data_IF_561541775172
#
_entry.id   IF_561541775172
#
_cell.length_a   1.000
_cell.length_b   1.000
_cell.length_c   1.000
_cell.angle_alpha   90.00
_cell.angle_beta   90.00
_cell.angle_gamma   90.00
#
_symmetry.space_group_name_H-M   'P 1'
#
loop_
_entity.id
_entity.type
_entity.pdbx_description
1 polymer ?
#
# COMPACT_ATOMS: atom_id res chain seq x y z
N UNK A 1 -59.91 -67.30 -23.08
CA UNK A 1 -59.57 -66.66 -22.17
C UNK A 1 -58.36 -66.52 -21.13
N UNK A 2 -57.59 -65.33 -21.02
CA UNK A 2 -57.56 -63.83 -21.67
C UNK A 2 -56.10 -63.72 -22.48
N UNK A 3 -56.18 -62.99 -23.58
CA UNK A 3 -55.36 -62.63 -24.06
C UNK A 3 -54.84 -61.09 -23.40
N UNK A 4 -53.29 -61.01 -23.17
CA UNK A 4 -52.99 -59.86 -23.12
C UNK A 4 -51.98 -59.10 -23.85
N UNK A 5 -52.34 -58.34 -24.36
CA UNK A 5 -52.12 -57.41 -25.82
C UNK A 5 -51.02 -56.63 -25.32
N UNK A 6 -49.58 -56.77 -25.83
CA UNK A 6 -48.75 -55.62 -25.38
C UNK A 6 -48.69 -54.55 -26.00
N UNK A 7 -49.33 -53.62 -26.17
CA UNK A 7 -49.09 -52.31 -27.27
C UNK A 7 -49.48 -51.24 -25.92
N UNK A 8 -48.56 -50.17 -25.82
CA UNK A 8 -48.51 -49.02 -24.99
C UNK A 8 -47.90 -49.40 -23.94
N UNK A 9 -46.41 -49.49 -24.22
CA UNK A 9 -45.70 -48.96 -22.74
C UNK A 9 -44.14 -48.28 -23.43
N UNK A 10 -44.10 -47.73 -24.27
CA UNK A 10 -43.44 -46.49 -24.87
C UNK A 10 -43.63 -45.59 -25.08
N UNK A 11 -44.37 -44.70 -24.19
CA UNK A 11 -44.54 -43.31 -24.67
C UNK A 11 -43.38 -42.23 -24.82
N UNK A 12 -42.99 -41.70 -26.26
CA UNK A 12 -42.19 -40.48 -26.42
C UNK A 12 -41.72 -39.54 -25.44
N UNK A 13 -42.44 -39.35 -24.21
CA UNK A 13 -42.16 -38.52 -23.46
C UNK A 13 -41.16 -38.91 -22.25
N UNK A 14 -40.79 -40.90 -22.35
CA UNK A 14 -39.38 -41.67 -21.73
C UNK A 14 -38.67 -41.12 -22.54
N UNK A 15 -38.71 -41.75 -23.83
CA UNK A 15 -37.55 -41.44 -24.03
C UNK A 15 -36.87 -40.19 -24.50
N UNK A 16 -37.25 -39.45 -25.00
CA UNK A 16 -37.08 -37.94 -24.43
C UNK A 16 -36.46 -37.63 -23.00
N UNK A 17 -37.11 -38.32 -22.19
CA UNK A 17 -36.76 -38.01 -20.55
C UNK A 17 -35.35 -38.41 -20.23
N UNK A 18 -35.02 -39.94 -21.07
CA UNK A 18 -33.36 -40.55 -20.62
C UNK A 18 -32.64 -39.56 -21.66
N UNK A 19 -32.86 -39.40 -22.71
CA UNK A 19 -32.44 -38.37 -23.90
C UNK A 19 -31.63 -36.87 -23.24
N UNK A 20 -32.68 -36.13 -22.43
CA UNK A 20 -32.53 -35.46 -21.63
C UNK A 20 -31.83 -35.72 -20.06
N UNK A 21 -31.47 -36.64 -19.64
CA UNK A 21 -30.64 -37.14 -18.73
C UNK A 21 -29.58 -37.63 -19.03
N UNK A 22 -29.06 -37.95 -19.95
CA UNK A 22 -27.69 -38.32 -20.92
C UNK A 22 -27.24 -37.19 -21.38
N UNK A 23 -28.09 -36.02 -21.97
CA UNK A 23 -27.41 -34.89 -22.27
C UNK A 23 -26.99 -33.63 -20.82
N UNK A 24 -27.68 -33.97 -19.70
CA UNK A 24 -27.47 -33.80 -18.37
C UNK A 24 -26.36 -34.53 -17.64
N UNK A 25 -26.23 -35.64 -17.98
CA UNK A 25 -25.11 -36.56 -17.70
C UNK A 25 -23.60 -36.22 -18.48
N UNK A 26 -23.33 -36.21 -19.75
CA UNK A 26 -22.38 -35.69 -20.74
C UNK A 26 -21.47 -34.55 -20.55
N UNK A 27 -22.38 -33.33 -19.89
CA UNK A 27 -21.73 -32.24 -19.25
C UNK A 27 -21.57 -31.66 -18.20
N UNK A 28 -20.89 -33.08 -17.20
CA UNK A 28 -19.56 -33.12 -16.45
C UNK A 28 -18.43 -32.75 -17.02
N UNK A 29 -18.28 -31.92 -17.05
CA UNK A 29 -16.76 -31.62 -17.54
C UNK A 29 -16.12 -32.28 -16.18
N UNK A 30 -15.21 -33.15 -16.18
CA UNK A 30 -14.46 -33.44 -14.92
C UNK A 30 -13.60 -31.90 -14.78
N UNK A 31 -14.08 -31.02 -13.57
CA UNK A 31 -13.16 -29.94 -13.17
C UNK A 31 -11.51 -30.20 -13.08
N UNK A 32 -11.08 -30.12 -13.89
CA UNK A 32 -9.50 -29.85 -13.89
C UNK A 32 -8.98 -29.40 -11.94
N UNK A 33 -8.95 -30.29 -11.51
CA UNK A 33 -8.70 -30.12 -9.74
C UNK A 33 -8.20 -28.64 -9.97
N UNK A 34 -8.83 -27.28 -9.23
CA UNK A 34 -8.45 -26.30 -9.50
C UNK A 34 -7.43 -25.73 -8.84
N UNK A 35 -5.98 -25.91 -9.47
CA UNK A 35 -4.78 -25.72 -8.96
C UNK A 35 -4.60 -24.77 -7.69
N UNK A 36 -4.95 -25.26 -6.59
CA UNK A 36 -4.07 -24.38 -5.36
C UNK A 36 -3.38 -23.91 -5.19
N UNK A 37 -3.29 -22.63 -4.77
CA UNK A 37 -2.54 -22.23 -3.94
C UNK A 37 -1.70 -22.86 -3.04
N UNK A 38 -0.79 -22.90 -2.88
CA UNK A 38 -0.02 -23.98 -1.82
C UNK A 38 -0.94 -23.53 -0.55
N UNK A 39 -1.33 -24.45 0.35
CA UNK A 39 -1.83 -24.41 1.35
C UNK A 39 -0.94 -23.19 2.52
N UNK A 40 0.16 -23.95 2.53
CA UNK A 40 1.42 -22.53 3.20
C UNK A 40 1.75 -21.49 2.67
N UNK A 41 1.12 -21.39 1.50
CA UNK A 41 1.61 -20.62 0.63
C UNK A 41 2.28 -18.91 0.36
N UNK A 42 2.78 -18.65 1.64
CA UNK A 42 3.69 -17.49 2.26
C UNK A 42 3.23 -16.26 1.41
N UNK A 43 1.46 -16.26 1.29
CA UNK A 43 0.77 -15.24 0.74
C UNK A 43 0.81 -13.65 1.67
N UNK A 44 1.78 -13.92 3.05
CA UNK A 44 1.40 -12.86 3.84
C UNK A 44 1.89 -11.70 3.59
N UNK A 45 3.11 -11.57 2.56
CA UNK A 45 4.42 -10.87 1.88
C UNK A 45 3.63 -9.89 0.63
N UNK A 46 3.64 -8.65 0.30
CA UNK A 46 3.29 -7.84 -0.62
C UNK A 46 4.63 -7.41 -0.89
N UNK A 47 4.63 -7.71 -2.12
CA UNK A 47 5.65 -6.66 -3.12
C UNK A 47 4.88 -5.77 -4.07
N UNK A 48 5.24 -4.40 -3.47
CA UNK A 48 4.41 -3.18 -4.46
C UNK A 48 5.23 -3.30 -5.60
N UNK A 49 4.41 -2.04 -6.28
CA UNK A 49 5.17 -1.69 -7.73
C UNK A 49 6.00 -0.59 -7.49
N UNK A 50 7.64 -0.44 -8.18
CA UNK A 50 8.99 0.31 -7.92
C UNK A 50 9.39 0.14 -6.36
N UNK A 51 8.54 -0.81 -5.93
CA UNK A 51 9.64 -0.20 -4.59
C UNK A 51 11.43 -0.87 -5.05
N UNK A 52 12.06 -0.56 -4.40
CA UNK A 52 13.76 -0.61 -4.17
C UNK A 52 14.07 -1.39 -3.23
N UNK A 53 13.31 -2.02 -2.14
CA UNK A 53 13.47 -2.75 -0.77
C UNK A 53 14.07 -3.66 -0.88
N UNK A 54 14.97 -4.64 -0.66
CA UNK A 54 15.31 -5.89 -0.89
C UNK A 54 15.04 -6.80 -0.76
N UNK A 55 13.89 -7.06 -0.27
CA UNK A 55 12.82 -7.72 -0.06
C UNK A 55 12.61 -9.34 0.40
N UNK A 56 13.81 -9.70 0.61
CA UNK A 56 14.38 -11.09 1.03
C UNK A 56 13.12 -12.38 1.49
N UNK A 57 12.32 -11.49 2.25
CA UNK A 57 11.10 -12.56 2.51
C UNK A 57 10.03 -12.72 0.99
N UNK A 58 9.97 -11.96 -0.04
CA UNK A 58 9.69 -11.89 -0.89
C UNK A 58 9.98 -12.49 -1.73
N UNK A 59 11.39 -12.67 -1.90
CA UNK A 59 12.33 -13.67 -2.84
C UNK A 59 12.14 -15.09 -1.82
N UNK A 60 12.59 -15.44 -0.65
CA UNK A 60 12.31 -16.55 -0.20
C UNK A 60 11.00 -17.02 -0.56
N UNK A 61 9.91 -16.29 -0.78
CA UNK A 61 8.42 -16.72 -0.89
C UNK A 61 7.61 -16.88 -2.32
N UNK A 62 8.65 -16.03 -3.22
CA UNK A 62 7.78 -15.69 -4.28
C UNK A 62 7.16 -17.29 -4.89
N UNK A 63 8.33 -18.46 -5.34
CA UNK A 63 7.66 -19.52 -5.77
C UNK A 63 6.43 -20.11 -5.15
N UNK A 64 6.45 -19.94 -3.64
CA UNK A 64 5.37 -20.66 -2.20
C UNK A 64 3.57 -19.65 -3.13
N UNK A 65 4.20 -18.31 -3.00
CA UNK A 65 3.14 -17.08 -2.72
C UNK A 65 3.24 -15.94 -2.17
N UNK A 66 3.31 -14.72 -2.79
CA UNK A 66 3.37 -13.30 -2.46
C UNK A 66 2.28 -12.48 -3.03
N UNK A 67 1.17 -11.76 -2.44
CA UNK A 67 1.05 -10.47 -3.22
C UNK A 67 1.15 -9.87 -4.02
N UNK A 68 0.95 -9.21 -4.64
CA UNK A 68 1.25 -7.86 -5.71
C UNK A 68 0.17 -7.17 -5.54
N UNK A 69 0.44 -5.90 -5.56
CA UNK A 69 -0.65 -5.24 -4.95
C UNK A 69 -0.70 -4.64 -6.51
N UNK A 70 -1.69 -4.58 -7.17
CA UNK A 70 -1.99 -3.62 -8.52
C UNK A 70 -2.85 -2.92 -8.65
N UNK A 71 -2.48 -1.93 -9.55
CA UNK A 71 -3.40 -0.23 -10.22
C UNK A 71 -4.30 -1.22 -11.11
N UNK A 72 -5.14 -0.08 -11.91
CA UNK A 72 -5.89 -0.69 -13.10
C UNK A 72 -5.46 0.13 -14.08
N UNK A 73 -5.47 -1.00 -15.66
CA UNK A 73 -4.67 -0.08 -16.47
C UNK A 73 -3.19 0.03 -16.64
N UNK A 74 -2.52 -0.21 -15.22
CA UNK A 74 -0.53 -0.18 -15.44
C UNK A 74 -0.16 -1.84 -16.25
N UNK A 75 0.78 -1.79 -16.22
CA UNK A 75 1.41 -2.24 -17.17
C UNK A 75 2.48 -2.79 -16.14
N UNK A 76 2.89 -4.09 -15.85
CA UNK A 76 3.89 -4.84 -14.91
C UNK A 76 4.92 -5.50 -15.46
N UNK A 77 6.16 -5.97 -14.95
CA UNK A 77 6.92 -6.42 -15.15
C UNK A 77 7.40 -6.82 -13.61
N UNK A 78 7.33 -8.37 -13.81
CA UNK A 78 7.91 -9.46 -12.28
C UNK A 78 9.03 -9.67 -12.83
N UNK A 79 10.18 -9.73 -11.87
CA UNK A 79 11.31 -10.11 -12.20
C UNK A 79 11.59 -10.53 -11.82
N UNK A 80 12.95 -11.44 -11.26
CA UNK A 80 14.02 -11.78 -10.73
C UNK A 80 15.47 -13.03 -10.78
N UNK A 81 15.99 -13.52 -10.67
CA UNK A 81 17.32 -13.53 -11.13
C UNK A 81 17.51 -14.97 -11.45
N UNK A 82 17.96 -15.41 -12.89
CA UNK A 82 18.02 -16.65 -13.64
C UNK A 82 18.84 -17.61 -12.39
N UNK A 83 18.33 -18.34 -12.11
CA UNK A 83 19.15 -19.66 -11.34
C UNK A 83 19.31 -20.64 -11.69
N UNK A 84 20.03 -20.68 -12.95
CA UNK A 84 20.60 -21.81 -13.84
C UNK A 84 19.94 -22.81 -14.42
N UNK A 85 18.45 -21.83 -14.38
CA UNK A 85 17.22 -22.98 -14.94
C UNK A 85 17.14 -23.23 -16.41
N UNK A 86 17.30 -24.30 -16.57
CA UNK A 86 17.62 -24.45 -18.26
C UNK A 86 15.94 -24.21 -19.01
N UNK A 87 14.90 -23.75 -18.38
CA UNK A 87 13.21 -23.18 -18.99
C UNK A 87 13.33 -22.73 -17.77
N UNK A 88 11.93 -20.98 -17.94
CA UNK A 88 11.28 -19.99 -17.21
C UNK A 88 10.24 -20.84 -16.88
N UNK A 89 10.04 -20.99 -15.50
CA UNK A 89 9.09 -21.40 -14.74
C UNK A 89 7.39 -20.64 -15.48
N UNK A 90 6.56 -20.73 -15.58
CA UNK A 90 5.60 -20.52 -16.00
C UNK A 90 4.80 -19.85 -14.28
N UNK A 91 4.52 -18.37 -14.14
CA UNK A 91 4.20 -17.82 -13.30
C UNK A 91 2.59 -18.02 -13.70
N UNK A 92 1.74 -18.05 -12.29
CA UNK A 92 0.73 -18.00 -11.87
C UNK A 92 0.03 -17.17 -11.22
N UNK A 93 -0.97 -16.65 -11.67
CA UNK A 93 -1.48 -15.26 -10.94
C UNK A 93 -3.05 -16.22 -10.64
N UNK A 94 -3.50 -15.76 -9.53
CA UNK A 94 -4.96 -15.54 -8.75
C UNK A 94 -4.79 -14.43 -8.25
N UNK A 95 -6.56 -13.88 -8.30
CA UNK A 95 -7.21 -13.28 -7.55
C UNK A 95 -7.73 -13.19 -6.01
N UNK A 96 -7.52 -12.69 -5.00
CA UNK A 96 -7.52 -13.22 -4.22
C UNK A 96 -8.62 -11.90 -3.70
N UNK A 97 -10.33 -13.04 -3.18
CA UNK A 97 -11.59 -11.91 -2.48
C UNK A 97 -11.07 -12.87 -1.12
N UNK A 98 -11.23 -11.19 -0.20
CA UNK A 98 -10.96 -11.72 1.21
C UNK A 98 -12.05 -12.60 2.08
N UNK A 99 -12.35 -13.05 2.31
CA UNK A 99 -13.74 -13.58 2.96
C UNK A 99 -13.60 -13.64 4.84
N UNK A 100 -12.13 -13.48 5.33
CA UNK A 100 -11.66 -12.75 6.85
C UNK A 100 -10.91 -12.31 6.53
N UNK A 101 -10.17 -11.36 8.02
CA UNK A 101 -8.78 -10.95 7.52
C UNK A 101 -7.50 -12.18 7.30
N UNK A 102 -8.12 -13.72 8.15
CA UNK A 102 -7.16 -14.63 7.62
C UNK A 102 -7.61 -15.57 6.48
N UNK A 103 -9.07 -15.40 5.59
CA UNK A 103 -9.23 -16.56 4.87
C UNK A 103 -9.45 -15.75 3.26
N UNK A 104 -9.24 -16.22 2.34
CA UNK A 104 -8.76 -15.93 1.19
C UNK A 104 -9.51 -16.73 0.31
N UNK A 105 -10.33 -16.12 -0.56
CA UNK A 105 -11.10 -17.33 -1.73
C UNK A 105 -10.15 -16.90 -3.11
N UNK A 106 -9.82 -17.75 -3.57
CA UNK A 106 -8.71 -17.52 -5.10
C UNK A 106 -9.35 -17.69 -5.97
N UNK A 107 -9.01 -17.41 -6.87
CA UNK A 107 -9.64 -17.94 -7.94
C UNK A 107 -8.42 -17.67 -9.38
N UNK A 108 -7.88 -18.51 -10.14
CA UNK A 108 -7.03 -18.22 -11.23
C UNK A 108 -7.27 -17.26 -12.20
N UNK A 109 -6.39 -16.31 -12.50
CA UNK A 109 -6.76 -14.95 -13.56
C UNK A 109 -5.84 -15.31 -14.58
N UNK A 110 -4.78 -15.70 -14.72
CA UNK A 110 -3.67 -15.94 -15.97
C UNK A 110 -2.78 -17.18 -15.75
N UNK A 111 -1.85 -17.30 -16.31
CA UNK A 111 -0.43 -18.15 -16.01
C UNK A 111 0.20 -17.41 -18.19
N UNK A 112 1.08 -17.44 -17.30
CA UNK A 112 2.17 -16.64 -18.09
C UNK A 112 3.94 -17.17 -18.07
N UNK A 113 4.27 -17.50 -19.73
CA UNK A 113 5.58 -17.88 -19.74
C UNK A 113 6.15 -16.73 -19.56
N UNK A 114 7.33 -17.41 -18.62
CA UNK A 114 8.74 -16.75 -18.41
C UNK A 114 9.32 -16.27 -19.83
N UNK A 115 10.22 -15.35 -19.46
CA UNK A 115 10.75 -15.07 -20.64
C UNK A 115 12.33 -14.74 -20.12
N UNK A 116 13.44 -15.36 -20.50
CA UNK A 116 14.88 -15.00 -20.62
C UNK A 116 15.52 -13.73 -21.15
N UNK A 117 15.58 -12.43 -19.53
CA UNK A 117 16.21 -11.09 -20.20
C UNK A 117 17.33 -11.07 -19.87
N UNK A 118 18.61 -10.98 -20.30
CA UNK A 118 19.78 -11.52 -19.89
C UNK A 118 19.86 -12.47 -18.92
N UNK A 119 20.27 -12.35 -17.73
CA UNK A 119 20.18 -12.84 -16.61
C UNK A 119 19.32 -12.94 -15.70
N UNK A 120 18.10 -12.80 -16.38
CA UNK A 120 16.46 -12.37 -15.25
C UNK A 120 15.54 -12.84 -16.15
N UNK A 121 14.82 -13.88 -15.01
CA UNK A 121 13.72 -14.31 -15.67
C UNK A 121 12.71 -13.34 -15.84
N UNK A 122 11.83 -13.13 -16.63
CA UNK A 122 10.70 -11.78 -16.83
C UNK A 122 9.54 -12.48 -17.01
N UNK A 123 8.51 -11.77 -16.43
CA UNK A 123 7.35 -11.91 -16.94
C UNK A 123 6.70 -10.62 -16.67
N UNK A 124 5.70 -10.37 -18.26
CA UNK A 124 4.93 -9.12 -18.60
C UNK A 124 3.20 -9.17 -18.47
N UNK A 125 2.65 -8.41 -17.64
CA UNK A 125 1.46 -8.19 -17.72
C UNK A 125 0.74 -7.07 -17.49
N UNK A 126 -0.86 -6.78 -17.93
CA UNK A 126 -1.45 -6.06 -17.78
C UNK A 126 -2.61 -5.77 -16.71
N UNK A 127 -2.39 -4.76 -16.07
CA UNK A 127 -3.52 -5.13 -14.61
C UNK A 127 -4.99 -4.86 -15.27
N UNK A 128 -5.65 -5.52 -15.98
CA UNK A 128 -7.15 -5.33 -16.56
C UNK A 128 -8.50 -5.43 -15.26
N UNK A 129 -8.14 -5.19 -13.91
CA UNK A 129 -9.15 -5.02 -13.14
C UNK A 129 -9.85 -2.88 -13.21
N UNK A 130 -10.88 -2.76 -12.59
CA UNK A 130 -11.14 -1.60 -12.21
C UNK A 130 -10.86 -0.92 -11.03
N UNK A 131 -10.54 -1.28 -10.22
CA UNK A 131 -9.63 -1.09 -8.92
C UNK A 131 -8.84 -1.46 -8.35
N UNK A 132 -8.01 -0.73 -8.06
CA UNK A 132 -6.52 -1.31 -7.03
C UNK A 132 -6.91 -3.02 -6.71
N UNK A 133 -5.97 -4.04 -6.64
CA UNK A 133 -6.23 -5.07 -5.97
C UNK A 133 -5.22 -6.26 -5.68
N UNK A 134 -5.14 -7.25 -4.91
CA UNK A 134 -4.27 -8.14 -4.91
C UNK A 134 -4.53 -8.87 -5.51
N UNK A 135 -3.18 -9.67 -6.34
CA UNK A 135 -2.86 -10.76 -7.16
C UNK A 135 -2.24 -12.10 -6.09
N UNK A 136 -2.18 -12.83 -5.92
CA UNK A 136 -1.27 -13.82 -5.10
C UNK A 136 -0.38 -14.51 -6.38
N UNK A 137 1.13 -15.28 -6.38
CA UNK A 137 1.50 -15.68 -7.16
C UNK A 137 1.43 -17.18 -6.87
N UNK A 138 2.23 -17.93 -8.17
CA UNK A 138 3.15 -19.20 -7.51
C UNK A 138 3.58 -19.53 -9.14
N UNK A 139 4.77 -20.40 -8.84
CA UNK A 139 5.75 -20.63 -10.48
C UNK A 139 5.18 -21.94 -10.27
N UNK A 140 5.28 -22.81 -11.69
CA UNK A 140 5.33 -23.76 -11.97
C UNK A 140 6.56 -24.21 -12.83
N UNK A 141 7.11 -25.42 -12.46
CA UNK A 141 8.11 -25.89 -13.68
C UNK A 141 7.71 -27.20 -13.79
N UNK A 142 6.92 -27.58 -15.53
CA UNK A 142 6.07 -28.57 -15.91
C UNK A 142 4.66 -28.44 -15.16
N UNK A 143 4.45 -30.11 -14.48
CA UNK A 143 3.09 -30.18 -13.83
C UNK A 143 3.36 -29.71 -12.07
N UNK A 144 4.49 -29.15 -11.88
CA UNK A 144 4.69 -29.10 -10.14
C UNK A 144 5.60 -27.77 -10.23
N UNK A 145 5.36 -27.32 -8.66
CA UNK A 145 5.42 -26.04 -8.05
C UNK A 145 7.22 -26.30 -8.40
N UNK A 146 7.62 -24.99 -9.03
CA UNK A 146 8.98 -24.20 -8.94
C UNK A 146 9.39 -24.56 -7.53
N UNK A 147 10.64 -25.06 -7.15
CA UNK A 147 11.80 -24.74 -6.00
C UNK A 147 12.86 -24.26 -6.21
N UNK A 148 13.60 -23.57 -7.45
CA UNK A 148 14.57 -23.18 -7.67
C UNK A 148 14.35 -21.76 -6.78
N UNK A 149 15.83 -20.86 -6.53
CA UNK A 149 16.14 -19.54 -5.84
C UNK A 149 15.22 -18.51 -6.79
N UNK A 150 14.47 -18.12 -5.71
CA UNK A 150 13.55 -16.40 -6.30
C UNK A 150 14.73 -14.94 -6.06
N UNK A 151 15.51 -14.71 -6.31
CA UNK A 151 16.66 -13.98 -5.96
C UNK A 151 16.43 -12.38 -6.47
N UNK A 152 16.83 -11.40 -5.40
CA UNK A 152 16.04 -9.92 -6.34
C UNK A 152 14.71 -9.85 -7.39
N UNK A 153 14.27 -10.01 -6.40
CA UNK A 153 12.64 -10.18 -7.19
C UNK A 153 12.45 -8.42 -7.28
N UNK A 154 11.97 -8.32 -8.20
CA UNK A 154 11.52 -6.70 -8.29
C UNK A 154 9.86 -6.78 -9.57
N UNK A 155 8.92 -5.91 -8.92
CA UNK A 155 7.86 -5.74 -9.41
C UNK A 155 8.15 -4.34 -10.01
N UNK A 156 8.20 -3.95 -11.31
CA UNK A 156 7.92 -2.59 -11.74
C UNK A 156 7.06 -2.07 -11.96
N UNK A 157 6.23 -0.97 -12.29
CA UNK A 157 5.27 -0.78 -13.15
C UNK A 157 4.77 0.62 -13.80
N UNK A 158 4.17 0.58 -14.99
CA UNK A 158 4.64 1.67 -15.91
C UNK A 158 2.89 1.84 -16.48
N UNK A 159 2.41 3.46 -15.92
CA UNK A 159 0.95 3.53 -16.10
C UNK A 159 0.72 4.77 -16.83
N UNK A 160 -0.12 4.84 -17.83
CA UNK A 160 -0.84 6.09 -18.70
C UNK A 160 -1.43 7.41 -17.78
N UNK A 161 -1.34 7.11 -16.75
CA UNK A 161 -1.92 8.16 -16.03
C UNK A 161 -1.01 9.31 -15.63
N UNK A 162 -1.63 10.69 -15.38
CA UNK A 162 -0.64 12.03 -15.49
C UNK A 162 0.63 11.62 -14.56
N UNK A 163 1.22 12.65 -14.80
CA UNK A 163 2.39 13.09 -13.87
C UNK A 163 2.10 14.39 -13.11
N UNK A 164 0.45 14.76 -13.42
CA UNK A 164 -0.15 16.10 -12.85
C UNK A 164 -0.76 15.52 -11.77
N UNK A 165 -0.58 16.41 -10.46
CA UNK A 165 -1.48 16.52 -9.45
C UNK A 165 -2.12 17.39 -9.01
N UNK A 166 -3.36 17.28 -8.33
CA UNK A 166 -3.89 18.57 -7.26
C UNK A 166 -4.59 18.03 -5.87
N UNK A 167 -4.07 18.93 -4.83
CA UNK A 167 -4.34 18.69 -3.38
C UNK A 167 -5.39 18.90 -3.15
N UNK A 168 -5.92 18.51 -2.24
CA UNK A 168 -7.11 18.79 -1.06
C UNK A 168 -6.28 18.82 0.52
N UNK A 169 -6.20 20.87 0.60
CA UNK A 169 -6.12 20.26 1.94
C UNK A 169 -7.68 20.49 2.52
N UNK A 170 -8.38 18.99 3.90
CA UNK A 170 -8.85 18.84 3.90
C UNK A 170 -9.14 19.53 6.03
N UNK A 171 -9.48 20.72 6.00
CA UNK A 171 -9.83 21.03 7.38
C UNK A 171 -10.96 20.48 8.27
N UNK A 172 -10.42 19.52 9.51
CA UNK A 172 -11.18 18.95 10.16
C UNK A 172 -11.72 19.63 11.66
N UNK A 173 -12.78 19.54 12.08
CA UNK A 173 -12.87 20.18 13.37
C UNK A 173 -12.36 21.67 13.25
N UNK A 174 -12.36 22.22 14.61
CA UNK A 174 -11.77 23.20 15.10
C UNK A 174 -10.16 23.44 15.17
N UNK A 175 -9.77 24.06 14.17
CA UNK A 175 -8.32 24.48 13.89
C UNK A 175 -7.47 25.44 14.68
N UNK A 176 -6.74 25.34 15.06
CA UNK A 176 -6.04 26.81 15.79
C UNK A 176 -5.06 26.69 15.06
N UNK A 177 -4.36 28.37 14.83
CA UNK A 177 -3.34 28.63 14.61
C UNK A 177 -1.92 27.82 14.86
N UNK A 178 -1.30 27.58 14.07
CA UNK A 178 0.08 27.28 14.41
C UNK A 178 0.52 27.55 15.20
N UNK A 179 2.05 27.29 15.59
CA UNK A 179 2.74 27.40 17.06
C UNK A 179 3.37 28.94 16.50
N UNK A 180 3.51 29.03 15.21
CA UNK A 180 4.49 30.57 14.56
C UNK A 180 2.88 31.18 14.17
N UNK A 181 1.94 30.78 14.25
CA UNK A 181 0.35 31.98 14.21
C UNK A 181 0.33 31.82 12.93
N UNK A 182 0.55 30.86 11.90
CA UNK A 182 -0.26 30.46 10.62
C UNK A 182 -1.64 30.08 10.53
N UNK A 183 -2.60 30.75 10.30
CA UNK A 183 -3.78 30.34 9.54
C UNK A 183 -3.55 28.78 8.12
N UNK A 184 -5.00 28.72 7.97
CA UNK A 184 -4.98 27.36 7.06
C UNK A 184 -4.71 28.26 5.71
N UNK A 185 -5.03 28.86 5.16
CA UNK A 185 -5.27 29.45 4.03
C UNK A 185 -3.24 29.91 3.70
N UNK A 186 -3.04 30.65 5.08
CA UNK A 186 -1.42 30.97 4.95
C UNK A 186 -0.36 29.64 4.75
N UNK A 187 -0.92 28.46 5.59
CA UNK A 187 -0.42 27.03 5.82
C UNK A 187 -0.63 26.29 4.45
N UNK A 188 -1.68 26.87 3.62
CA UNK A 188 -1.63 26.16 2.34
C UNK A 188 -1.12 26.10 1.16
N UNK A 189 -1.18 27.67 1.42
CA UNK A 189 0.25 28.29 0.47
C UNK A 189 1.28 27.95 0.36
N UNK A 190 2.06 27.46 1.97
CA UNK A 190 3.16 27.17 1.99
C UNK A 190 3.46 25.95 1.49
N UNK A 191 2.74 25.08 1.91
CA UNK A 191 2.25 23.64 1.51
C UNK A 191 2.05 23.43 -0.06
N UNK A 192 1.38 24.09 -0.64
CA UNK A 192 1.36 24.05 -2.44
C UNK A 192 2.85 24.62 -2.58
N UNK A 193 3.84 25.78 -2.57
CA UNK A 193 5.06 26.29 -2.78
C UNK A 193 6.61 25.29 -2.55
N UNK A 194 6.08 24.25 -1.51
CA UNK A 194 6.84 23.80 -0.80
C UNK A 194 6.76 22.19 -1.54
N UNK A 195 5.52 21.38 -1.88
CA UNK A 195 5.10 20.13 -2.66
C UNK A 195 6.00 20.72 -4.31
N UNK A 196 5.61 21.81 -4.77
CA UNK A 196 6.38 22.37 -6.14
C UNK A 196 7.81 22.28 -6.05
N UNK A 197 8.66 21.94 -5.20
CA UNK A 197 10.08 22.49 -5.10
C UNK A 197 10.50 21.68 -4.55
N UNK A 198 10.13 20.49 -3.39
CA UNK A 198 10.67 19.05 -3.36
C UNK A 198 9.96 17.95 -4.32
N UNK A 199 8.69 17.83 -4.93
CA UNK A 199 8.22 17.09 -5.61
C UNK A 199 8.77 17.52 -7.08
N UNK A 200 9.95 17.45 -7.61
CA UNK A 200 10.02 18.14 -8.61
C UNK A 200 9.67 17.88 -10.28
N UNK A 201 9.94 16.23 -9.94
CA UNK A 201 9.86 15.23 -11.02
C UNK A 201 8.20 15.38 -11.67
N UNK A 202 7.01 15.54 -11.05
CA UNK A 202 5.44 15.32 -11.11
C UNK A 202 5.51 17.00 -11.10
N UNK A 203 3.98 17.07 -11.51
CA UNK A 203 3.36 19.09 -11.21
C UNK A 203 2.73 18.61 -10.53
N UNK A 204 2.50 19.44 -9.65
CA UNK A 204 1.56 20.07 -8.66
C UNK A 204 0.92 21.63 -9.31
N UNK A 205 -0.60 20.82 -9.58
CA UNK A 205 -1.15 21.95 -10.34
C UNK A 205 -1.56 23.26 -9.45
N UNK A 206 -2.17 22.77 -8.12
CA UNK A 206 -2.93 23.46 -7.09
C UNK A 206 -3.28 22.81 -6.00
N UNK A 207 -3.32 23.65 -4.85
CA UNK A 207 -3.71 23.22 -3.66
C UNK A 207 -5.51 23.89 -3.38
N UNK A 208 -6.21 23.55 -3.14
CA UNK A 208 -7.27 23.64 -2.61
C UNK A 208 -7.80 23.46 -1.17
N UNK A 209 -7.79 24.11 -0.71
CA UNK A 209 -8.72 24.71 1.12
C UNK A 209 -10.49 23.94 1.08
N UNK A 210 -10.18 23.32 1.87
CA UNK A 210 -11.75 22.69 2.13
C UNK A 210 -11.98 22.24 3.49
N UNK A 211 -13.35 22.39 4.24
CA UNK A 211 -13.11 22.38 5.51
C UNK A 211 -14.52 20.87 5.75
N UNK A 212 -14.06 20.21 6.14
CA UNK A 212 -15.27 18.97 6.26
C UNK A 212 -15.87 19.29 6.99
N UNK A 213 -16.90 19.93 8.36
CA UNK A 213 -18.01 20.35 8.23
C UNK A 213 -18.80 21.38 7.21
N UNK A 214 -18.36 21.37 5.87
CA UNK A 214 -18.84 21.80 4.47
C UNK A 214 -19.33 20.56 3.61
N UNK A 215 -18.82 19.33 3.91
CA UNK A 215 -18.59 18.36 3.00
C UNK A 215 -20.38 18.15 3.17
N UNK A 216 -20.66 17.94 1.56
CA UNK A 216 -22.45 17.76 1.49
C UNK A 216 -22.89 16.89 2.24
N UNK A 217 -22.55 15.84 2.69
CA UNK A 217 -22.52 14.12 2.97
C UNK A 217 -22.49 14.10 4.67
N UNK A 218 -21.49 14.64 4.92
CA UNK A 218 -20.39 14.15 6.01
C UNK A 218 -20.53 15.35 6.90
N UNK A 219 -20.49 16.51 6.65
CA UNK A 219 -20.32 17.44 7.54
C UNK A 219 -20.52 17.60 9.02
N UNK A 220 -21.82 16.80 9.59
CA UNK A 220 -22.62 16.98 10.53
C UNK A 220 -21.58 16.01 11.31
N UNK A 221 -20.88 15.02 10.62
CA UNK A 221 -19.46 14.08 11.40
C UNK A 221 -18.71 14.92 11.98
N UNK A 222 -18.21 16.76 11.07
CA UNK A 222 -17.36 17.09 11.60
C UNK A 222 -17.47 18.18 11.71
N UNK A 223 -18.29 18.81 12.96
CA UNK A 223 -18.52 20.15 13.67
C UNK A 223 -16.99 20.99 13.62
N UNK A 224 -17.17 22.24 13.26
CA UNK A 224 -15.50 23.22 13.29
C UNK A 224 -15.79 23.47 14.84
N UNK A 225 -16.37 23.27 15.67
CA UNK A 225 -16.66 24.25 16.68
C UNK A 225 -15.86 23.45 17.88
N UNK A 226 -15.40 22.18 18.06
CA UNK A 226 -14.79 21.22 18.49
C UNK A 226 -13.43 20.77 17.94
N UNK A 227 -12.62 20.79 18.63
CA UNK A 227 -11.04 19.82 18.20
C UNK A 227 -11.32 18.53 17.24
N UNK A 228 -10.49 18.19 16.24
CA UNK A 228 -11.29 16.80 15.82
C UNK A 228 -10.14 15.89 16.27
N UNK A 229 -10.17 14.70 16.45
CA UNK A 229 -8.62 13.54 16.58
C UNK A 229 -8.97 12.63 16.26
N UNK A 230 -7.27 11.82 15.23
CA UNK A 230 -7.45 10.84 15.10
C UNK A 230 -7.54 9.71 16.15
N UNK A 231 -7.45 8.14 15.45
CA UNK A 231 -6.86 7.15 15.83
C UNK A 231 -7.01 6.71 17.32
N UNK A 232 -9.08 7.29 17.80
CA UNK A 232 -9.41 6.64 19.24
C UNK A 232 -9.42 4.92 18.48
N UNK A 233 -9.89 4.41 17.18
CA UNK A 233 -9.72 3.26 16.04
C UNK A 233 -8.75 3.17 15.26
N UNK A 234 -9.42 1.33 14.56
CA UNK A 234 -8.53 1.16 13.58
C UNK A 234 -9.69 2.03 12.26
N UNK A 235 -10.81 2.49 12.52
CA UNK A 235 -11.78 2.89 11.83
C UNK A 235 -11.46 4.40 11.26
N UNK A 236 -11.37 5.20 12.56
CA UNK A 236 -10.67 6.78 12.20
C UNK A 236 -9.39 7.29 11.97
N UNK A 237 -8.69 6.27 11.88
CA UNK A 237 -7.15 6.25 11.43
C UNK A 237 -7.01 7.36 10.01
N UNK A 238 -7.15 6.60 9.16
CA UNK A 238 -7.36 7.47 7.98
C UNK A 238 -8.10 8.23 8.04
N UNK A 239 -9.23 8.45 7.97
CA UNK A 239 -10.47 8.81 7.93
C UNK A 239 -10.94 8.97 6.04
N UNK A 240 -10.86 8.03 5.77
CA UNK A 240 -10.61 7.19 4.20
C UNK A 240 -12.86 7.97 3.25
N UNK A 241 -13.62 8.25 4.19
CA UNK A 241 -14.54 8.74 4.01
C UNK A 241 -14.40 10.32 3.82
N UNK A 242 -13.38 10.81 4.12
CA UNK A 242 -13.42 12.74 3.53
C UNK A 242 -12.41 12.32 2.05
N UNK A 243 -11.59 11.30 1.87
CA UNK A 243 -11.14 11.50 0.55
C UNK A 243 -12.35 11.33 -1.01
N UNK A 244 -12.04 11.83 -1.94
CA UNK A 244 -12.90 11.96 -3.35
C UNK A 244 -14.07 12.47 -2.63
N UNK A 245 -13.83 13.77 -2.62
CA UNK A 245 -14.88 15.12 -2.99
C UNK A 245 -15.19 15.10 -3.97
N UNK A 246 -16.96 15.32 -3.68
CA UNK A 246 -18.47 14.78 -5.16
C UNK A 246 -17.63 16.23 -6.57
N UNK A 247 -17.05 17.06 -6.20
CA UNK A 247 -16.86 18.20 -7.27
C UNK A 247 -15.37 17.53 -8.20
N UNK A 248 -16.15 17.47 -9.60
CA UNK A 248 -15.15 17.03 -10.42
C UNK A 248 -13.77 16.92 -10.41
N UNK A 249 -13.28 18.56 -10.29
CA UNK A 249 -11.62 19.25 -10.33
C UNK A 249 -11.06 18.42 -8.48
N UNK A 250 -11.63 18.09 -7.85
CA UNK A 250 -11.92 17.50 -6.49
C UNK A 250 -11.38 16.05 -6.04
N UNK A 251 -12.31 15.23 -6.81
CA UNK A 251 -12.46 13.88 -6.88
C UNK A 251 -11.08 12.70 -6.64
N UNK A 252 -10.30 13.43 -7.53
CA UNK A 252 -9.17 12.83 -8.02
C UNK A 252 -7.79 13.29 -7.55
N UNK A 253 -8.27 14.74 -6.69
CA UNK A 253 -6.65 14.69 -5.86
C UNK A 253 -6.23 14.15 -4.55
N UNK A 254 -5.38 14.37 -4.65
CA UNK A 254 -4.53 13.93 -2.59
C UNK A 254 -5.33 14.96 -1.98
N UNK A 255 -6.11 14.13 -1.46
CA UNK A 255 -6.73 14.36 -0.03
C UNK A 255 -5.74 14.41 1.21
N UNK A 256 -4.85 15.63 1.68
CA UNK A 256 -4.51 15.72 2.77
C UNK A 256 -5.45 16.41 4.13
N UNK A 257 -5.81 15.53 5.43
CA UNK A 257 -6.45 15.64 6.22
C UNK A 257 -5.63 16.42 7.06
N UNK A 258 -6.14 17.50 7.48
CA UNK A 258 -5.44 18.18 8.65
C UNK A 258 -6.43 18.70 9.64
N UNK A 259 -5.97 18.13 11.14
CA UNK A 259 -6.89 17.96 11.97
C UNK A 259 -5.76 18.56 13.48
N UNK A 260 -6.47 18.52 14.58
CA UNK A 260 -5.95 19.17 15.63
C UNK A 260 -4.70 17.89 16.20
N UNK A 261 -4.82 16.84 15.94
CA UNK A 261 -3.72 15.99 16.39
C UNK A 261 -4.19 14.57 16.09
N UNK A 262 -3.22 13.43 16.19
CA UNK A 262 -3.53 12.16 16.40
C UNK A 262 -3.34 11.46 17.58
N UNK A 263 -3.83 10.35 18.02
CA UNK A 263 -3.75 9.75 19.66
C UNK A 263 -2.64 9.16 19.80
N UNK A 264 -2.33 8.57 18.75
CA UNK A 264 -0.60 8.11 18.45
C UNK A 264 0.51 9.05 19.92
N UNK A 265 1.48 8.43 20.55
CA UNK A 265 1.90 9.51 20.98
C UNK A 265 3.34 9.58 20.31
N UNK A 266 3.59 10.72 20.21
CA UNK A 266 4.66 11.60 19.25
C UNK A 266 4.61 11.38 17.83
N UNK A 267 2.91 11.13 17.48
CA UNK A 267 3.01 11.45 15.77
C UNK A 267 2.64 12.58 15.37
N UNK A 268 3.49 12.63 14.65
CA UNK A 268 2.70 13.97 13.70
C UNK A 268 1.51 13.73 12.41
N UNK A 269 1.71 12.42 11.54
CA UNK A 269 1.34 12.55 10.30
C UNK A 269 0.83 10.71 10.37
N UNK A 270 0.36 10.31 9.20
CA UNK A 270 0.53 9.34 8.53
C UNK A 270 -0.12 9.02 7.16
N UNK A 271 0.27 8.47 6.23
CA UNK A 271 -0.39 7.54 5.37
C UNK A 271 -0.51 6.01 5.43
N UNK A 272 -1.41 5.43 4.55
CA UNK A 272 -0.95 3.88 4.09
C UNK A 272 0.32 4.37 2.55
N UNK A 273 1.12 3.46 3.61
CA UNK A 273 2.12 3.34 2.62
C UNK A 273 1.19 2.39 1.14
N UNK A 274 2.00 3.06 0.21
CA UNK A 274 1.46 2.53 -1.60
C UNK A 274 -0.17 2.68 -1.47
N UNK A 275 -0.48 3.69 -0.92
CA UNK A 275 -1.96 3.83 -1.41
C UNK A 275 -2.58 3.82 -2.27
N UNK A 276 -1.55 4.86 -3.37
CA UNK A 276 -2.11 5.06 -4.60
C UNK A 276 -3.84 5.19 -5.42
N UNK A 277 -4.49 5.70 -3.92
CA UNK A 277 -5.77 5.75 -4.43
C UNK A 277 -6.53 7.56 -4.13
N UNK A 278 -6.29 7.95 -5.32
CA UNK A 278 -6.55 9.89 -5.00
C UNK A 278 -8.14 9.59 -5.54
N UNK A 279 -9.30 8.93 -5.78
CA UNK A 279 -10.51 8.86 -6.02
C UNK A 279 -11.96 8.94 -4.92
N UNK A 280 -10.77 8.37 -3.44
CA UNK A 280 -11.68 8.22 -2.50
C UNK A 280 -11.79 7.00 -2.10
N UNK A 281 -11.70 6.12 -0.87
CA UNK A 281 -11.82 4.88 -0.45
C UNK A 281 -11.18 4.36 0.88
N UNK A 282 -10.40 3.22 0.80
CA UNK A 282 -10.07 2.89 1.97
C UNK A 282 -8.57 3.40 1.44
N UNK A 283 -8.04 3.63 2.49
CA UNK A 283 -6.47 4.69 2.50
C UNK A 283 -6.42 5.47 1.76
N UNK A 284 -7.38 6.17 1.13
CA UNK A 284 -6.83 7.06 0.24
C UNK A 284 -6.43 8.68 0.65
N UNK A 285 -6.42 8.88 1.82
CA UNK A 285 -6.06 10.30 2.39
C UNK A 285 -4.63 9.94 3.12
N UNK A 286 -3.90 11.28 3.68
CA UNK A 286 -2.80 11.50 4.01
C UNK A 286 -3.39 12.53 5.48
N UNK A 287 -2.72 11.96 6.53
CA UNK A 287 -3.25 12.47 7.42
C UNK A 287 -1.91 13.65 8.41
N UNK A 288 -2.33 14.68 8.63
CA UNK A 288 -1.48 15.60 9.59
C UNK A 288 -1.92 16.33 10.63
N UNK A 289 -1.26 16.37 11.43
CA UNK A 289 -1.82 17.05 13.03
C UNK A 289 -1.41 18.50 12.89
N UNK A 290 -2.10 19.16 13.82
CA UNK A 290 -1.82 20.49 14.14
C UNK A 290 -0.90 20.53 15.67
N UNK A 291 -0.41 19.41 16.03
CA UNK A 291 -0.55 19.07 17.42
C UNK A 291 0.35 17.56 17.29
N UNK A 292 0.66 17.30 18.29
CA UNK A 292 1.52 16.18 18.73
C UNK A 292 0.68 15.80 20.31
N UNK A 293 0.66 14.77 20.38
CA UNK A 293 -0.05 14.20 21.49
C UNK A 293 1.34 13.56 21.89
N UNK A 294 1.57 14.54 23.18
CA UNK A 294 3.18 14.22 24.32
C UNK A 294 2.54 13.63 25.93
N UNK A 295 1.86 12.64 26.64
CA UNK A 295 1.51 12.63 27.59
C UNK A 295 2.84 13.35 28.60
N UNK A 296 3.79 12.18 28.27
CA UNK A 296 5.18 12.57 29.05
C UNK A 296 5.79 13.72 29.19
N UNK A 297 5.10 14.58 28.15
CA UNK A 297 5.67 16.21 28.04
C UNK A 297 4.68 17.21 29.01
N UNK A 298 3.98 16.45 29.58
CA UNK A 298 2.39 16.98 30.17
C UNK A 298 1.31 17.53 29.00
N UNK A 299 1.17 16.73 28.04
CA UNK A 299 -0.16 17.12 26.84
C UNK A 299 0.10 16.89 25.88
N UNK A 300 -0.31 18.19 25.18
CA UNK A 300 -0.21 18.29 23.53
C UNK A 300 0.94 19.59 23.19
N UNK A 301 1.86 19.55 22.47
CA UNK A 301 2.65 19.83 21.73
C UNK A 301 2.04 20.77 20.36
N UNK A 302 1.89 22.45 20.33
CA UNK A 302 1.81 22.78 18.74
C UNK A 302 2.83 22.67 18.35
N UNK A 303 2.54 22.17 16.95
CA UNK A 303 3.54 22.40 15.44
C UNK A 303 4.04 23.84 14.49
N UNK A 304 5.07 23.99 14.67
CA UNK A 304 4.81 25.08 13.52
C UNK A 304 4.29 24.67 12.11
N UNK A 305 4.36 25.70 11.21
CA UNK A 305 3.94 25.67 9.72
C UNK A 305 4.71 24.85 8.86
N UNK A 306 6.02 24.72 9.51
CA UNK A 306 7.63 23.98 8.69
C UNK A 306 7.40 22.87 9.33
N UNK A 307 7.13 22.62 10.29
CA UNK A 307 7.04 20.92 10.77
C UNK A 307 5.56 20.47 10.12
N UNK A 308 4.27 20.58 9.95
CA UNK A 308 3.40 20.25 9.37
C UNK A 308 3.27 20.26 8.01
N UNK A 309 4.11 21.02 7.10
CA UNK A 309 4.89 20.84 6.04
C UNK A 309 5.48 19.73 5.70
N UNK A 310 6.42 19.49 6.30
CA UNK A 310 7.32 18.50 6.46
C UNK A 310 6.95 17.73 6.52
N UNK A 311 6.00 17.27 7.71
CA UNK A 311 5.21 15.76 8.03
C UNK A 311 3.97 15.64 6.86
N UNK A 312 3.70 16.61 6.50
CA UNK A 312 2.77 16.20 4.98
C UNK A 312 3.48 15.83 3.67
N UNK A 313 4.98 16.11 3.38
CA UNK A 313 5.59 15.62 2.68
C UNK A 313 6.01 14.61 2.63
N UNK A 314 6.53 14.43 4.49
CA UNK A 314 6.78 13.28 3.89
C UNK A 314 5.94 11.66 4.06
N UNK A 315 4.80 12.09 4.74
CA UNK A 315 3.71 11.21 4.59
C UNK A 315 3.27 11.25 3.20
N UNK A 316 3.27 11.96 2.80
CA UNK A 316 2.65 11.82 0.81
C UNK A 316 3.38 10.87 0.30
N UNK A 317 5.12 10.97 0.49
CA UNK A 317 6.38 10.13 0.29
C UNK A 317 5.84 8.84 0.00
N UNK A 318 5.09 8.61 1.83
CA UNK A 318 4.68 6.95 1.66
C UNK A 318 3.42 6.56 1.05
N UNK A 319 2.46 7.50 0.47
CA UNK A 319 1.69 7.71 -0.11
C UNK A 319 1.50 7.04 -2.02
N UNK A 320 2.93 7.78 -1.74
CA UNK A 320 3.77 7.39 -3.25
C UNK A 320 4.58 6.42 -3.46
N UNK A 321 4.80 5.78 -2.54
CA UNK A 321 5.38 4.57 -2.20
C UNK A 321 6.84 4.62 -2.03
N UNK A 322 7.36 5.36 -1.32
CA UNK A 322 8.61 5.52 -0.86
C UNK A 322 8.66 5.08 0.84
N UNK A 323 9.32 4.09 1.49
CA UNK A 323 9.57 3.73 2.47
C UNK A 323 10.86 4.65 3.20
N UNK A 324 10.48 4.92 4.89
CA UNK A 324 11.55 5.16 5.23
C UNK A 324 12.94 4.74 4.90
N UNK A 325 13.90 5.67 4.75
CA UNK A 325 15.56 5.79 4.62
C UNK A 325 15.94 4.26 5.43
N UNK A 326 15.58 4.36 6.45
CA UNK A 326 15.74 3.83 7.48
C UNK A 326 14.67 2.99 7.90
N UNK A 327 14.32 1.57 8.16
CA UNK A 327 12.78 1.09 8.83
C UNK A 327 12.90 1.18 9.76
N UNK A 328 11.90 1.47 10.14
CA UNK A 328 11.67 1.70 12.36
C UNK A 328 10.67 0.39 12.27
N UNK A 329 10.60 0.07 13.95
CA UNK A 329 9.63 -1.28 14.26
C UNK A 329 8.09 -1.29 14.12
N UNK A 330 7.80 -0.09 13.86
CA UNK A 330 6.37 0.31 13.38
C UNK A 330 5.92 0.36 11.52
N UNK A 331 7.49 0.20 10.95
CA UNK A 331 7.05 -0.44 9.54
C UNK A 331 7.23 -1.71 9.86
N UNK A 332 7.95 -2.76 10.64
CA UNK A 332 8.31 -3.85 10.64
C UNK A 332 6.69 -4.72 11.21
N UNK A 333 6.14 -3.77 12.11
CA UNK A 333 4.83 -4.47 12.42
C UNK A 333 3.93 -4.59 11.26
N UNK A 334 3.76 -2.96 10.93
CA UNK A 334 2.96 -2.53 9.45
C UNK A 334 2.99 -3.31 8.43
N UNK A 335 4.15 -3.97 7.87
CA UNK A 335 4.18 -4.89 6.63
C UNK A 335 4.46 -6.22 6.84
N UNK A 336 4.83 -6.40 8.20
CA UNK A 336 5.48 -8.22 8.57
C UNK A 336 6.05 -8.97 7.84
N UNK A 337 6.99 -7.25 7.52
CA UNK A 337 8.30 -7.80 6.92
C UNK A 337 9.59 -7.55 7.78
N UNK A 338 10.19 -8.04 8.05
CA UNK A 338 11.30 -7.57 9.10
C UNK A 338 12.77 -7.71 7.99
N UNK A 339 12.15 -8.36 7.44
CA UNK A 339 13.80 -8.51 6.29
C UNK A 339 14.45 -6.80 5.50
N UNK A 340 13.24 -5.96 5.10
CA UNK A 340 13.25 -5.09 5.02
C UNK A 340 14.14 -3.48 6.45
N UNK A 341 15.20 -3.50 6.18
CA UNK A 341 16.22 -2.93 6.96
C UNK A 341 16.16 -1.21 6.64
N UNK A 342 15.93 -1.11 5.16
CA UNK A 342 16.29 0.18 3.89
C UNK A 342 15.43 0.47 2.96
N UNK A 343 15.18 1.58 2.16
CA UNK A 343 14.49 1.72 1.35
C UNK A 343 14.85 1.11 0.14
N UNK A 344 16.25 0.46 0.42
CA UNK A 344 17.24 -0.19 -0.59
C UNK A 344 17.62 1.13 -2.19
N UNK A 345 17.89 2.49 -1.80
CA UNK A 345 18.08 3.25 -2.29
C UNK A 345 19.60 3.74 -2.23
N UNK A 346 20.60 3.34 -3.34
CA UNK A 346 21.67 3.45 -2.58
C UNK A 346 22.24 5.26 -2.50
N UNK A 347 21.87 6.23 -3.13
CA UNK A 347 21.79 7.69 -2.45
C UNK A 347 21.31 7.63 -1.69
N UNK A 348 20.75 7.08 -0.56
CA UNK A 348 19.62 7.60 0.71
C UNK A 348 20.37 6.43 1.68
N UNK A 349 21.51 5.93 1.81
CA UNK A 349 21.88 5.31 3.16
C UNK A 349 21.22 5.15 4.40
N UNK A 350 20.94 4.34 4.67
CA UNK A 350 20.24 3.86 6.24
C UNK A 350 20.95 3.94 6.91
N UNK A 351 20.53 3.94 7.88
CA UNK A 351 21.29 4.79 9.97
C UNK A 351 21.01 3.44 10.66
N UNK A 352 22.32 2.40 10.52
CA UNK A 352 22.18 1.68 11.42
C UNK A 352 22.21 1.39 13.10
N UNK A 353 22.57 3.03 13.51
CA UNK A 353 22.97 3.21 14.86
C UNK A 353 21.35 3.72 14.96
N UNK A 354 20.48 4.17 13.98
CA UNK A 354 19.39 4.58 14.78
C UNK A 354 18.23 2.95 14.91
N UNK A 355 18.73 2.37 13.98
CA UNK A 355 17.48 0.47 14.45
C UNK A 355 18.51 0.39 15.91
N UNK A 356 19.81 0.28 16.12
CA UNK A 356 20.43 -0.46 17.73
C UNK A 356 20.19 0.64 18.67
N UNK A 357 19.78 1.41 18.29
CA UNK A 357 19.65 2.97 19.21
C UNK A 357 18.40 2.63 19.74
N UNK A 358 17.22 2.27 19.86
CA UNK A 358 16.43 2.09 20.06
C UNK A 358 15.16 3.09 20.51
N UNK A 359 15.44 4.06 19.61
CA UNK A 359 14.78 5.67 19.48
C UNK A 359 13.87 5.15 19.40
N UNK A 360 13.10 4.19 18.63
CA UNK A 360 11.77 3.96 18.21
C UNK A 360 11.77 2.94 18.67
N UNK A 361 11.20 2.95 19.56
CA UNK A 361 10.48 1.75 20.61
C UNK A 361 9.12 1.65 20.56
N UNK A 362 8.48 1.31 20.20
CA UNK A 362 7.24 0.65 20.04
C UNK A 362 6.84 0.02 21.80
N UNK A 363 5.98 0.75 22.10
CA UNK A 363 5.74 0.03 23.93
C UNK A 363 4.51 -1.02 23.30
N UNK A 364 5.14 -1.90 23.16
CA UNK A 364 4.06 -3.30 22.98
C UNK A 364 3.43 -3.77 24.13
N UNK A 365 2.48 -3.97 24.73
CA UNK A 365 1.85 -4.60 25.45
C UNK A 365 1.68 -5.90 25.38
N UNK A 366 1.89 -6.81 25.54
CA UNK A 366 1.87 -8.23 24.92
C UNK A 366 0.21 -8.88 24.00
N UNK A 367 1.27 -8.78 23.25
CA UNK A 367 0.05 -10.20 22.28
C UNK A 367 0.95 -11.43 21.74
N UNK A 368 0.51 -12.34 22.44
CA UNK A 368 1.10 -13.52 21.60
C UNK A 368 2.72 -13.98 21.51
N UNK A 369 3.75 -13.99 22.85
CA UNK A 369 3.99 -14.75 23.80
C UNK A 369 6.21 -15.11 22.75
N UNK A 370 6.58 -13.71 22.28
CA UNK A 370 7.41 -13.29 22.32
C UNK A 370 8.22 -12.10 22.55
N UNK A 371 7.92 -11.69 23.65
CA UNK A 371 7.99 -9.93 24.05
C UNK A 371 9.90 -10.10 23.89
N UNK A 372 9.79 -9.57 22.63
CA UNK A 372 11.65 -8.85 22.15
C UNK A 372 11.41 -7.93 22.89
N UNK A 373 12.12 -7.66 24.31
CA UNK A 373 12.63 -6.80 24.94
C UNK A 373 14.00 -6.26 24.02
N UNK A 374 13.80 -5.42 23.68
CA UNK A 374 15.11 -4.34 22.90
C UNK A 374 15.76 -3.52 23.75
N UNK A 375 16.47 -3.95 24.80
CA UNK A 375 17.30 -3.46 25.54
C UNK A 375 19.00 -2.22 24.81
N UNK A 376 18.47 -1.29 24.72
CA UNK A 376 19.81 -0.14 24.09
C UNK A 376 19.55 0.78 25.25
N UNK A 377 20.98 1.37 25.06
CA UNK A 377 21.54 2.11 26.07
C UNK A 377 21.36 3.58 25.29
N UNK A 378 20.45 4.18 25.35
CA UNK A 378 19.85 5.52 24.83
C UNK A 378 21.05 6.68 24.57
N UNK A 379 22.10 6.59 25.27
CA UNK A 379 22.98 7.17 25.10
C UNK A 379 24.67 7.25 24.39
N UNK A 380 24.81 6.02 23.49
CA UNK A 380 25.76 6.12 21.98
C UNK A 380 25.65 6.84 20.81
N UNK A 381 24.27 7.78 20.56
CA UNK A 381 24.35 8.30 19.43
C UNK A 381 23.64 9.33 19.04
N UNK A 382 24.31 10.51 17.88
CA UNK A 382 23.55 11.62 18.05
C UNK A 382 22.51 11.21 16.61
N UNK A 383 21.24 11.66 16.15
CA UNK A 383 20.32 11.41 15.12
C UNK A 383 21.19 11.90 14.26
N UNK A 384 21.46 13.02 14.22
CA UNK A 384 21.92 14.38 12.89
C UNK A 384 23.82 13.62 12.63
N UNK A 385 24.17 13.13 13.22
CA UNK A 385 25.14 11.77 12.84
C UNK A 385 25.04 10.54 11.69
N UNK A 386 23.22 10.78 11.57
CA UNK A 386 22.72 9.75 10.37
C UNK A 386 23.14 10.16 8.93
N UNK A 387 23.79 9.61 7.74
CA UNK A 387 24.38 9.95 6.56
C UNK A 387 23.02 10.57 5.93
N UNK A 388 21.71 10.12 5.97
CA UNK A 388 20.28 10.57 5.57
C UNK A 388 19.19 11.37 6.66
N UNK A 389 20.30 11.98 7.58
CA UNK A 389 19.00 12.73 8.67
C UNK A 389 18.25 13.72 7.97
N UNK A 390 19.04 14.32 7.01
CA UNK A 390 18.24 15.54 6.09
C UNK A 390 17.14 14.80 4.79
N UNK A 391 17.31 13.86 4.70
CA UNK A 391 16.30 13.19 3.64
C UNK A 391 14.97 13.44 4.09
N UNK A 392 13.78 13.76 3.36
CA UNK A 392 12.28 14.02 3.77
C UNK A 392 11.89 12.69 4.34
N UNK A 393 12.42 11.44 3.83
CA UNK A 393 11.58 10.36 4.27
C UNK A 393 12.44 9.32 5.18
N UNK A 394 13.40 10.77 6.15
CA UNK A 394 13.90 9.65 7.26
C UNK A 394 12.78 9.80 8.52
N UNK A 395 12.84 8.78 9.24
CA UNK A 395 11.66 8.10 9.88
C UNK A 395 11.83 9.37 11.05
N UNK A 396 12.67 10.00 11.66
CA UNK A 396 12.60 11.08 12.80
C UNK A 396 13.21 12.04 12.54
N UNK A 397 12.25 13.08 13.87
CA UNK A 397 12.75 14.66 13.64
C UNK A 397 14.19 15.58 13.95
N UNK A 398 14.79 15.88 13.01
CA UNK A 398 16.12 16.48 12.95
C UNK A 398 15.90 17.83 12.83
N UNK A 399 17.08 18.46 14.12
CA UNK A 399 17.22 19.57 13.47
C UNK A 399 18.28 20.51 11.96
N UNK A 400 18.24 19.33 11.42
CA UNK A 400 18.97 19.57 9.91
C UNK A 400 17.78 20.11 8.78
N UNK A 401 18.56 21.21 8.57
CA UNK A 401 17.56 21.49 7.18
C UNK A 401 17.00 20.46 6.13
N UNK A 402 16.04 20.08 5.66
CA UNK A 402 15.34 18.99 5.00
C UNK A 402 16.40 19.43 3.54
N UNK A 403 17.68 18.52 3.10
CA UNK A 403 17.86 18.47 1.57
C UNK A 403 17.07 18.16 0.31
N UNK A 404 15.62 17.38 0.90
CA UNK A 404 14.61 17.05 0.41
C UNK A 404 14.37 15.53 -0.35
N UNK A 405 14.11 14.95 -1.11
CA UNK A 405 14.02 13.69 -2.01
C UNK A 405 14.77 13.51 -2.76
N UNK A 406 16.15 12.51 -2.86
CA UNK A 406 16.59 11.80 -4.02
C UNK A 406 15.76 11.77 -5.05
N UNK A 407 17.31 11.76 -5.82
CA UNK A 407 16.94 11.52 -7.65
C UNK A 407 16.12 10.39 -7.99
N UNK A 408 16.46 9.06 -7.25
CA UNK A 408 15.37 7.91 -7.41
C UNK A 408 14.58 7.76 -6.63
N UNK A 409 14.14 8.51 -5.45
CA UNK A 409 12.95 8.39 -4.71
C UNK A 409 11.61 9.49 -5.74
N UNK A 410 12.45 10.36 -6.19
CA UNK A 410 11.24 11.39 -6.92
C UNK A 410 11.13 10.44 -8.44
N UNK A 411 11.94 9.44 -8.91
CA UNK A 411 11.41 8.60 -10.25
C UNK A 411 10.45 7.81 -9.47
N UNK A 412 10.59 7.24 -8.47
CA UNK A 412 9.90 6.34 -7.70
C UNK A 412 8.32 6.69 -7.99
N UNK A 413 8.32 8.45 -7.07
CA UNK A 413 7.10 9.25 -7.05
C UNK A 413 6.35 8.97 -8.12
N UNK A 414 7.04 9.46 -9.04
CA UNK A 414 6.53 10.01 -10.95
C UNK A 414 5.99 8.42 -11.14
N UNK A 415 6.51 7.23 -11.27
CA UNK A 415 6.59 6.13 -12.36
C UNK A 415 4.72 5.49 -11.04
N UNK A 416 5.16 5.83 -9.95
CA UNK A 416 3.66 5.56 -8.97
C UNK A 416 2.61 6.63 -9.14
N UNK A 417 3.02 7.56 -9.67
CA UNK A 417 2.05 8.38 -9.79
C UNK A 417 0.83 8.31 -10.61
N UNK A 418 1.65 7.51 -12.13
CA UNK A 418 1.28 7.45 -13.35
C UNK A 418 0.41 5.97 -13.16
N UNK A 419 1.29 5.08 -12.45
CA UNK A 419 -0.17 4.20 -12.31
C UNK A 419 -1.06 4.37 -12.05
N UNK A 420 -1.24 5.21 -10.67
CA UNK A 420 -1.94 5.43 -9.74
C UNK A 420 -3.53 6.61 -10.11
N UNK A 421 -4.96 5.58 -9.96
CA UNK A 421 -5.77 6.70 -11.19
C UNK A 421 -6.16 7.66 -10.70
N UNK A 422 -5.97 9.42 -11.40
CA UNK A 422 -6.66 10.01 -11.69
C UNK A 422 -7.10 11.43 -12.13
#
# INVERSE_FOLDING_TARGET
MCHFDLKNFFSPMHVILAALFCLFAACSEESDPEINLLPDSGVRFTLFPNDEAVNDSIAANLAHGVKLQLHPNASYELSFDRSGAEKAPVLQLYRLYEQTETQFKVHKVRELEGEFVGDRIVYRFVCEENEMIYWATSLLDGETFYRGPTKNVKLTGEGAYSDHMSINLVAVGKILPTKDSVDVDSLANLMLKDFRRYYSTIKVDTLYVRYAHEHPTLGKKYPADEPWRAGYSSDDMYLSELGGWPEANLRNALDIVYMHRIEEEGSLGFAALFSGNMGGGKRSTVIVGNRIYAPSLGGEVPLTSKEIVESALHETGHFFGLRHTTTTPGDWEAEGDYSNLEDGIEETPYCINLILGGYMSVNDDEIGGVARKYYFDAKAFEIEDCPDASNVMFPAATELPYEGFSQKQLEIVRKNLMIFPH
#
